data_IF_714626721319
#
_entry.id   IF_714626721319
#
_cell.length_a   1.000
_cell.length_b   1.000
_cell.length_c   1.000
_cell.angle_alpha   90.00
_cell.angle_beta   90.00
_cell.angle_gamma   90.00
#
_symmetry.space_group_name_H-M   'P 1'
#
loop_
_entity.id
_entity.type
_entity.pdbx_description
1 polymer ?
#
# COMPACT_ATOMS: atom_id res chain seq x y z
N UNK A 1 -24.97 -22.59 4.21
CA UNK A 1 -25.79 -21.81 5.10
C UNK A 1 -24.16 -21.06 6.57
N UNK A 2 -23.48 -22.24 7.09
CA UNK A 2 -22.69 -21.85 8.46
C UNK A 2 -21.71 -20.94 7.99
N UNK A 3 -21.36 -20.64 7.07
CA UNK A 3 -20.15 -19.68 6.81
C UNK A 3 -21.06 -18.28 7.03
N UNK A 4 -22.25 -17.95 6.02
CA UNK A 4 -22.46 -16.34 6.40
C UNK A 4 -23.04 -16.37 8.06
N UNK A 5 -23.51 -17.58 8.22
CA UNK A 5 -24.05 -17.11 9.70
C UNK A 5 -23.04 -16.58 10.67
N UNK A 6 -22.33 -17.17 10.61
CA UNK A 6 -20.87 -17.21 11.61
C UNK A 6 -19.86 -15.88 11.31
N UNK A 7 -19.71 -15.89 10.00
CA UNK A 7 -18.48 -14.68 9.58
C UNK A 7 -19.67 -13.42 8.47
N UNK A 8 -21.10 -13.32 8.63
CA UNK A 8 -21.42 -12.44 7.50
C UNK A 8 -21.21 -12.79 6.12
N UNK A 9 -19.91 -13.87 5.61
CA UNK A 9 -18.93 -13.44 4.21
C UNK A 9 -19.84 -14.15 3.02
N UNK A 10 -20.67 -13.77 2.42
CA UNK A 10 -21.11 -14.36 1.23
C UNK A 10 -20.51 -14.35 -0.15
N UNK A 11 -19.21 -14.01 0.09
CA UNK A 11 -18.49 -13.67 -1.16
C UNK A 11 -17.32 -12.97 -0.79
N UNK A 12 -16.22 -13.86 -1.51
CA UNK A 12 -14.87 -12.82 -1.18
C UNK A 12 -14.21 -12.64 -2.64
N UNK A 13 -13.30 -11.60 -2.90
CA UNK A 13 -12.21 -11.71 -4.35
C UNK A 13 -11.45 -12.55 -3.94
N UNK A 14 -10.37 -13.33 -4.81
CA UNK A 14 -9.26 -13.89 -5.15
C UNK A 14 -8.36 -13.10 -6.25
N UNK A 15 -7.32 -12.61 -5.88
CA UNK A 15 -6.78 -12.24 -6.96
C UNK A 15 -6.30 -13.71 -8.66
N UNK A 16 -6.16 -13.10 -9.50
CA UNK A 16 -6.06 -13.72 -10.46
C UNK A 16 -4.73 -14.22 -10.59
N UNK A 17 -4.86 -15.80 -11.23
CA UNK A 17 -3.13 -15.81 -11.35
C UNK A 17 -2.25 -14.72 -12.30
N UNK A 18 -1.15 -14.48 -11.82
CA UNK A 18 -0.22 -13.71 -12.05
C UNK A 18 -0.63 -12.26 -11.63
N UNK A 19 -1.94 -11.88 -10.57
CA UNK A 19 -2.39 -10.65 -10.29
C UNK A 19 -1.78 -10.66 -8.55
N UNK A 20 -0.28 -10.00 -8.47
CA UNK A 20 0.35 -9.66 -7.23
C UNK A 20 -0.23 -8.89 -6.39
N UNK A 21 0.13 -8.84 -5.45
CA UNK A 21 -0.11 -7.63 -4.13
C UNK A 21 0.24 -6.48 -4.58
N UNK A 22 1.50 -6.10 -5.23
CA UNK A 22 1.96 -4.68 -5.90
C UNK A 22 0.97 -4.57 -7.10
N UNK A 23 0.10 -5.36 -7.71
CA UNK A 23 -0.76 -5.00 -8.83
C UNK A 23 -1.94 -4.50 -7.96
N UNK A 24 -2.58 -4.86 -7.01
CA UNK A 24 -3.64 -4.18 -6.17
C UNK A 24 -2.91 -2.83 -5.72
N UNK A 25 -2.09 -2.94 -5.13
CA UNK A 25 -1.78 -1.83 -4.71
C UNK A 25 -1.46 -0.62 -5.70
N UNK A 26 -1.13 -0.59 -6.84
CA UNK A 26 -0.65 0.04 -7.61
C UNK A 26 -1.89 0.62 -8.13
N UNK A 27 -2.96 -0.29 -8.91
CA UNK A 27 -4.47 0.14 -8.77
C UNK A 27 -5.36 0.97 -7.65
N UNK A 28 -4.98 0.76 -6.46
CA UNK A 28 -5.37 1.69 -5.42
C UNK A 28 -4.78 3.10 -4.82
N UNK A 29 -3.56 2.62 -5.41
CA UNK A 29 -2.53 4.00 -4.85
C UNK A 29 -2.99 5.08 -6.42
N UNK A 30 -3.15 4.25 -7.70
CA UNK A 30 -3.77 5.56 -8.34
C UNK A 30 -5.17 6.19 -8.53
N UNK A 31 -6.22 5.27 -7.66
CA UNK A 31 -6.98 5.67 -7.27
C UNK A 31 -7.12 7.17 -5.83
N UNK A 32 -6.13 6.82 -5.38
CA UNK A 32 -5.87 7.22 -4.00
C UNK A 32 -5.35 8.96 -4.30
N UNK A 33 -4.32 9.03 -5.25
CA UNK A 33 -3.53 9.96 -5.86
C UNK A 33 -4.91 10.66 -6.40
N UNK A 34 -5.75 9.96 -7.49
CA UNK A 34 -6.46 10.86 -8.37
C UNK A 34 -7.53 11.55 -7.28
N UNK A 35 -7.75 10.53 -6.18
CA UNK A 35 -8.78 11.66 -5.61
C UNK A 35 -8.39 12.83 -4.48
N UNK A 36 -7.07 12.67 -4.09
CA UNK A 36 -6.31 13.52 -3.96
C UNK A 36 -5.54 14.87 -4.78
N UNK A 37 -5.91 14.64 -5.63
CA UNK A 37 -5.26 15.56 -6.96
C UNK A 37 -3.67 15.82 -6.50
N UNK A 38 -2.80 14.43 -6.57
CA UNK A 38 -1.58 13.93 -6.31
C UNK A 38 -0.99 13.61 -7.38
N UNK A 39 0.26 14.42 -8.10
CA UNK A 39 0.98 13.50 -8.94
C UNK A 39 2.25 13.22 -8.59
N UNK A 40 2.39 12.10 -9.49
CA UNK A 40 3.73 10.95 -9.13
C UNK A 40 4.78 12.10 -8.66
N UNK A 41 5.56 13.35 -8.89
CA UNK A 41 6.28 13.83 -8.62
C UNK A 41 6.19 14.62 -7.32
N UNK A 42 5.40 14.67 -6.47
CA UNK A 42 4.59 15.28 -5.78
C UNK A 42 4.87 14.15 -4.61
N UNK A 43 4.50 12.90 -4.76
CA UNK A 43 5.25 11.88 -3.59
C UNK A 43 6.75 11.55 -2.97
N UNK A 44 6.73 11.55 -2.06
CA UNK A 44 8.29 12.04 -1.14
C UNK A 44 8.65 10.74 -0.49
N UNK A 45 7.62 9.70 -0.21
CA UNK A 45 7.51 8.15 0.15
C UNK A 45 6.11 7.45 0.07
N UNK A 46 6.91 6.11 0.13
CA UNK A 46 5.75 4.78 -0.09
C UNK A 46 5.88 4.14 1.72
N UNK A 47 4.92 3.73 2.33
CA UNK A 47 4.98 3.14 2.90
C UNK A 47 3.77 1.89 3.10
N UNK A 48 3.69 0.51 2.51
CA UNK A 48 3.03 -0.41 2.46
C UNK A 48 2.94 -1.17 3.20
N UNK A 49 1.76 -1.00 3.84
CA UNK A 49 1.34 -2.24 4.83
C UNK A 49 1.13 -4.03 3.80
N UNK A 50 1.57 -4.96 4.51
CA UNK A 50 1.78 -6.35 3.63
C UNK A 50 1.95 -6.91 4.84
N UNK A 51 1.58 -8.51 4.47
CA UNK A 51 2.00 -9.39 4.67
C UNK A 51 2.30 -10.67 4.04
N UNK A 52 1.71 -10.17 2.55
CA UNK A 52 1.67 -11.45 1.32
C UNK A 52 2.26 -10.34 0.48
N UNK A 53 3.73 -10.00 0.47
CA UNK A 53 4.59 -9.39 -0.61
C UNK A 53 5.20 -10.42 -1.96
N UNK A 54 4.79 -9.89 -2.84
CA UNK A 54 5.37 -10.08 -3.98
C UNK A 54 6.68 -11.03 -3.62
N UNK A 55 7.82 -10.68 -2.99
CA UNK A 55 8.72 -11.20 -2.88
C UNK A 55 9.35 -11.33 -1.51
N UNK A 56 10.53 -11.74 -0.85
CA UNK A 56 11.25 -11.36 0.32
C UNK A 56 11.67 -9.97 0.34
N UNK A 57 12.24 -10.25 -0.80
CA UNK A 57 12.83 -8.73 -1.49
C UNK A 57 13.03 -8.91 -3.23
N UNK A 58 12.81 -7.57 -3.56
CA UNK A 58 12.75 -6.38 -2.63
C UNK A 58 11.63 -6.20 -2.39
N UNK A 59 11.36 -5.12 -1.72
CA UNK A 59 9.99 -4.71 -1.22
C UNK A 59 9.01 -4.31 -2.29
N UNK A 60 7.61 -4.68 -1.43
CA UNK A 60 6.82 -4.62 -2.67
C UNK A 60 6.36 -3.03 -3.07
N UNK A 61 6.59 -1.80 -1.74
CA UNK A 61 6.51 -0.65 -1.98
C UNK A 61 7.68 0.06 -3.04
N UNK A 62 8.24 -0.77 -3.49
CA UNK A 62 9.34 -0.59 -4.81
C UNK A 62 9.12 -1.17 -6.06
N UNK A 63 8.20 -2.07 -6.07
CA UNK A 63 7.86 -2.32 -7.66
C UNK A 63 6.84 -1.00 -7.65
N UNK A 64 5.65 -1.20 -6.53
CA UNK A 64 4.81 -0.10 -6.88
C UNK A 64 5.43 1.25 -6.88
N UNK A 65 6.49 1.82 -6.37
CA UNK A 65 7.03 3.20 -6.32
C UNK A 65 7.54 3.20 -8.36
N UNK A 66 7.92 2.08 -9.05
CA UNK A 66 8.25 1.93 -10.14
C UNK A 66 7.18 1.87 -11.14
N UNK A 67 6.10 1.12 -10.60
CA UNK A 67 4.76 1.39 -11.34
C UNK A 67 4.38 2.56 -11.91
N UNK A 68 4.42 3.35 -10.46
CA UNK A 68 4.26 4.87 -10.79
C UNK A 68 4.94 6.02 -11.37
N UNK A 69 5.58 5.52 -11.79
CA UNK A 69 6.78 6.65 -12.32
C UNK A 69 7.68 7.57 -11.06
N UNK A 70 7.57 7.15 -10.08
CA UNK A 70 7.59 7.81 -8.76
C UNK A 70 9.34 7.73 -9.01
N UNK A 71 9.87 8.73 -9.06
CA UNK A 71 12.01 8.39 -9.36
C UNK A 71 12.37 9.05 -8.22
N UNK A 72 11.78 9.60 -6.93
CA UNK A 72 12.33 10.01 -6.04
C UNK A 72 11.84 9.62 -4.59
N UNK A 73 12.33 10.24 -3.42
CA UNK A 73 11.84 9.86 -1.89
C UNK A 73 12.27 7.83 -1.77
N UNK A 74 11.65 7.38 -0.95
CA UNK A 74 12.41 5.95 -0.68
C UNK A 74 10.80 5.24 -0.24
N UNK A 75 10.97 3.88 -0.37
CA UNK A 75 9.32 2.95 -0.07
C UNK A 75 10.32 1.41 0.44
N UNK A 76 9.45 1.21 1.61
CA UNK A 76 9.08 0.30 2.51
C UNK A 76 7.79 -0.44 2.61
N UNK A 77 8.19 -1.90 2.89
CA UNK A 77 7.11 -2.28 3.58
C UNK A 77 7.16 -2.38 5.10
N UNK A 78 5.74 -2.50 5.57
CA UNK A 78 5.44 -2.68 6.95
C UNK A 78 4.50 -3.96 7.15
N UNK A 79 5.02 -4.78 7.90
CA UNK A 79 4.44 -5.89 8.26
C UNK A 79 3.91 -6.05 9.65
N UNK A 80 2.62 -5.84 10.01
CA UNK A 80 1.63 -5.51 11.23
C UNK A 80 0.58 -6.26 10.96
N UNK A 81 0.37 -7.40 10.36
CA UNK A 81 -0.55 -8.30 9.96
C UNK A 81 -2.14 -7.03 9.59
N UNK A 82 -3.42 -7.43 10.37
CA UNK A 82 -4.05 -6.83 9.70
C UNK A 82 -4.40 -5.26 10.48
N UNK A 83 -3.58 -5.04 11.20
CA UNK A 83 -3.47 -3.66 12.42
C UNK A 83 -2.22 -2.76 11.25
N UNK A 84 -1.63 -3.36 10.30
CA UNK A 84 -0.73 -2.82 8.84
C UNK A 84 -1.06 -1.74 8.83
N UNK A 85 -2.19 -0.80 8.29
CA UNK A 85 -2.24 0.19 7.74
C UNK A 85 -2.35 1.20 9.01
N UNK A 86 -2.83 0.98 9.84
CA UNK A 86 -2.67 1.85 10.87
C UNK A 86 -1.33 2.20 11.59
N UNK A 87 -0.58 1.31 11.39
CA UNK A 87 0.72 0.90 12.04
C UNK A 87 1.53 2.13 10.67
N UNK A 88 1.15 1.86 9.37
CA UNK A 88 2.12 2.69 8.29
C UNK A 88 1.17 4.11 8.38
N UNK A 89 0.24 4.60 8.70
CA UNK A 89 -0.21 5.56 8.94
C UNK A 89 0.61 6.48 9.72
N UNK A 90 0.64 5.62 11.07
CA UNK A 90 1.46 6.50 12.40
C UNK A 90 2.72 6.39 11.91
N UNK A 91 3.27 5.71 11.22
CA UNK A 91 4.90 5.85 10.74
C UNK A 91 5.14 7.22 9.67
N UNK A 92 3.76 7.16 8.46
CA UNK A 92 4.06 8.35 7.80
C UNK A 92 3.88 9.24 8.61
N UNK A 93 3.14 9.85 9.22
CA UNK A 93 2.92 11.03 10.07
C UNK A 93 3.91 11.33 11.15
N UNK A 94 4.75 10.48 11.61
CA UNK A 94 6.13 10.70 12.26
C UNK A 94 6.98 11.11 11.46
N UNK A 95 7.01 10.64 9.77
CA UNK A 95 8.07 11.19 9.05
C UNK A 95 7.65 12.13 8.26
N UNK A 96 6.60 12.51 8.07
CA UNK A 96 5.46 13.85 8.15
C UNK A 96 6.17 15.18 9.18
N UNK A 97 5.75 14.57 9.96
CA UNK A 97 6.10 15.69 11.37
C UNK A 97 7.41 15.93 12.01
N UNK A 98 8.72 15.31 11.75
CA UNK A 98 9.93 15.31 11.52
C UNK A 98 10.53 15.91 10.11
N UNK A 99 9.47 16.60 9.47
CA UNK A 99 10.09 16.97 8.18
C UNK A 99 10.72 16.33 7.09
N UNK A 100 11.08 14.93 6.84
CA UNK A 100 11.39 14.00 5.55
C UNK A 100 10.73 14.20 4.80
N UNK A 101 9.47 14.16 4.91
CA UNK A 101 8.73 14.67 3.63
C UNK A 101 7.13 15.60 3.74
N UNK A 102 6.54 15.87 2.76
CA UNK A 102 5.38 16.27 2.56
C UNK A 102 4.18 15.35 2.45
N UNK A 103 4.28 14.54 1.27
CA UNK A 103 3.38 14.00 0.54
C UNK A 103 4.09 12.26 1.12
N UNK A 104 3.29 11.65 1.74
CA UNK A 104 2.99 9.96 1.68
C UNK A 104 2.08 9.33 1.20
N UNK A 105 2.31 8.20 0.43
CA UNK A 105 1.19 7.60 -0.43
C UNK A 105 1.26 6.23 0.82
N UNK A 106 0.26 6.07 1.63
CA UNK A 106 0.39 4.87 2.41
C UNK A 106 -0.81 3.64 1.86
N UNK A 107 -0.42 2.62 1.92
CA UNK A 107 -1.01 1.86 1.00
C UNK A 107 -1.06 0.58 1.65
N UNK A 108 -2.44 -0.19 2.43
CA UNK A 108 -2.50 -1.90 2.86
C UNK A 108 -2.86 -2.57 2.04
N UNK A 109 -2.08 -3.83 1.21
CA UNK A 109 -2.07 -4.72 0.44
C UNK A 109 -1.84 -5.88 0.91
#
# INVERSE_FOLDING_TARGET
EWIVERTGIKRRRVAAEGEYTSHLAVLAAKDAMRSAEVSAEQIDFIVLATTTPDHTFPATATAVQAALGITRGFAFDVQAVCSGFVYALAIADNFIKAGQGKTALVIGA
#
